data_IF_013286530529
#
_entry.id   IF_013286530529
#
_cell.length_a   1.000
_cell.length_b   1.000
_cell.length_c   1.000
_cell.angle_alpha   90.00
_cell.angle_beta   90.00
_cell.angle_gamma   90.00
#
_symmetry.space_group_name_H-M   'P 1'
#
loop_
_entity.id
_entity.type
_entity.pdbx_description
1 polymer ?
#
# COMPACT_ATOMS: atom_id res chain seq x y z
N UNK A 1 8.22 -13.99 -15.33
CA UNK A 1 7.20 -12.87 -14.20
C UNK A 1 7.24 -13.90 -13.35
N UNK A 2 7.22 -13.48 -12.08
CA UNK A 2 7.32 -13.90 -10.78
C UNK A 2 5.86 -14.12 -10.76
N UNK A 3 5.16 -15.25 -10.18
CA UNK A 3 4.25 -15.12 -9.72
C UNK A 3 3.92 -14.48 -8.30
N UNK A 4 2.71 -13.53 -8.45
CA UNK A 4 2.24 -12.52 -7.09
C UNK A 4 0.88 -12.60 -6.55
N UNK A 5 0.76 -13.58 -6.00
CA UNK A 5 -0.83 -14.23 -5.32
C UNK A 5 -0.91 -13.11 -4.64
N UNK A 6 -2.14 -12.56 -4.44
CA UNK A 6 -2.95 -11.86 -3.45
C UNK A 6 -3.83 -12.82 -2.41
N UNK A 7 -3.48 -12.56 -1.24
CA UNK A 7 -4.64 -13.28 -0.35
C UNK A 7 -5.43 -11.66 -0.07
N UNK A 8 -6.87 -12.50 0.05
CA UNK A 8 -7.91 -11.52 1.30
C UNK A 8 -7.37 -11.38 2.78
N UNK A 9 -7.09 -13.19 3.31
CA UNK A 9 -6.34 -13.40 4.29
C UNK A 9 -5.49 -14.32 4.60
N UNK A 10 -4.09 -13.13 4.98
CA UNK A 10 -2.74 -13.71 4.95
C UNK A 10 -3.16 -14.42 6.40
N UNK A 11 -3.62 -14.22 7.17
CA UNK A 11 -3.66 -15.19 8.61
C UNK A 11 -3.66 -16.78 7.71
N UNK A 12 -4.60 -16.95 7.07
CA UNK A 12 -4.62 -18.48 6.57
C UNK A 12 -3.41 -19.09 5.45
N UNK A 13 -2.46 -18.24 5.11
CA UNK A 13 -1.14 -18.70 4.69
C UNK A 13 -0.67 -20.09 4.69
N UNK A 14 -0.45 -19.63 6.23
CA UNK A 14 0.29 -20.54 6.74
C UNK A 14 -0.25 -22.22 7.03
N UNK A 15 -1.13 -22.69 6.54
CA UNK A 15 -2.46 -23.50 6.71
C UNK A 15 -2.67 -23.60 4.70
N UNK A 16 -2.36 -22.57 3.74
CA UNK A 16 -2.73 -22.82 2.74
C UNK A 16 -1.46 -23.35 1.99
N UNK A 17 -0.02 -22.79 2.37
CA UNK A 17 1.32 -23.15 1.38
C UNK A 17 1.38 -24.67 2.05
N UNK A 18 3.16 -25.45 1.43
CA UNK A 18 3.73 -26.25 2.00
C UNK A 18 4.42 -26.06 3.08
N UNK A 19 4.24 -26.63 4.37
CA UNK A 19 5.09 -26.65 5.50
C UNK A 19 6.76 -25.88 5.09
N UNK A 20 7.26 -26.52 4.21
CA UNK A 20 8.59 -26.23 4.39
C UNK A 20 8.51 -24.86 3.53
N UNK A 21 7.72 -24.14 2.84
CA UNK A 21 8.08 -22.91 3.05
C UNK A 21 7.32 -21.59 3.96
N UNK A 22 7.12 -22.30 5.00
CA UNK A 22 6.79 -21.33 6.11
C UNK A 22 8.61 -21.29 6.84
N UNK A 23 8.71 -22.77 6.45
CA UNK A 23 10.34 -22.98 7.63
C UNK A 23 11.36 -22.72 6.93
N UNK A 24 12.04 -22.93 5.57
CA UNK A 24 13.14 -22.64 4.57
C UNK A 24 12.77 -21.16 4.45
N UNK A 25 11.35 -20.47 3.43
CA UNK A 25 11.08 -19.71 2.90
C UNK A 25 10.81 -20.22 1.81
N UNK A 26 9.69 -19.17 1.00
CA UNK A 26 9.01 -19.38 -0.17
C UNK A 26 10.19 -19.31 -1.43
N UNK A 27 9.25 -20.27 -2.40
CA UNK A 27 10.46 -19.80 -3.96
C UNK A 27 10.60 -18.44 -3.97
N UNK A 28 11.93 -17.82 -4.62
CA UNK A 28 12.12 -16.48 -5.07
C UNK A 28 11.64 -16.05 -6.21
N UNK A 29 10.82 -17.11 -6.97
CA UNK A 29 9.65 -16.46 -7.74
C UNK A 29 8.52 -16.15 -7.65
N UNK A 30 8.40 -16.32 -6.10
CA UNK A 30 6.40 -16.22 -5.36
C UNK A 30 6.67 -15.02 -4.52
N UNK A 31 5.78 -14.14 -5.04
CA UNK A 31 5.90 -13.00 -4.42
C UNK A 31 4.19 -12.87 -3.83
N UNK A 32 3.92 -12.83 -2.10
CA UNK A 32 2.75 -12.94 -1.57
C UNK A 32 2.34 -11.42 -1.59
N UNK A 33 0.95 -11.40 -1.10
CA UNK A 33 0.57 -10.20 -1.30
C UNK A 33 -1.19 -10.17 -0.75
N UNK A 34 -1.77 -9.10 -0.15
CA UNK A 34 -2.90 -9.07 1.06
C UNK A 34 -3.35 -7.48 0.24
N UNK A 35 -4.71 -7.77 0.15
CA UNK A 35 -5.07 -6.56 -0.38
C UNK A 35 -5.69 -5.60 0.77
N UNK A 36 -5.92 -4.26 0.94
CA UNK A 36 -6.04 -3.51 1.71
C UNK A 36 -6.81 -1.97 1.65
N UNK A 37 -8.27 -1.74 1.80
CA UNK A 37 -8.93 -1.32 1.42
C UNK A 37 -9.23 0.46 2.39
N UNK A 38 -8.69 0.62 3.55
CA UNK A 38 -8.28 1.21 4.63
C UNK A 38 -7.51 0.87 5.62
N UNK A 39 -7.29 2.10 6.54
CA UNK A 39 -6.40 1.84 7.51
C UNK A 39 -6.69 0.01 8.68
N UNK A 40 -7.92 0.20 8.86
CA UNK A 40 -8.59 -1.25 9.44
C UNK A 40 -8.30 -2.55 8.93
N UNK A 41 -7.82 -2.52 7.69
CA UNK A 41 -7.91 -3.21 6.75
C UNK A 41 -6.29 -4.06 6.84
N UNK A 42 -5.87 -3.02 6.98
CA UNK A 42 -4.13 -2.49 7.14
C UNK A 42 -3.55 -3.44 8.10
N UNK A 43 -4.43 -3.00 9.24
CA UNK A 43 -3.99 -3.07 10.34
C UNK A 43 -4.10 -4.68 10.65
N UNK A 44 -5.26 -4.90 10.67
CA UNK A 44 -5.44 -6.14 10.75
C UNK A 44 -4.79 -7.44 9.71
N UNK A 45 -4.65 -6.80 8.73
CA UNK A 45 -3.94 -7.92 7.81
C UNK A 45 -2.79 -7.85 7.20
N UNK A 46 -1.84 -6.49 7.24
CA UNK A 46 -0.19 -6.86 7.13
C UNK A 46 0.87 -7.40 8.13
N UNK A 47 0.58 -7.30 9.65
CA UNK A 47 1.12 -8.08 10.07
C UNK A 47 1.27 -9.58 10.15
N UNK A 48 0.31 -10.05 9.60
CA UNK A 48 0.25 -11.64 8.93
C UNK A 48 0.71 -11.64 7.59
N UNK A 49 0.38 -10.77 6.92
CA UNK A 49 1.60 -10.73 5.67
C UNK A 49 2.95 -10.92 6.16
N UNK A 50 3.25 -9.97 6.67
CA UNK A 50 4.69 -9.97 7.14
C UNK A 50 5.33 -11.30 8.13
N UNK A 51 4.31 -11.84 8.26
CA UNK A 51 4.92 -13.24 9.00
C UNK A 51 5.18 -14.32 8.35
N UNK A 52 5.07 -14.19 7.11
CA UNK A 52 4.77 -14.71 6.03
C UNK A 52 6.43 -15.08 5.56
N UNK A 53 7.68 -15.67 5.22
CA UNK A 53 8.80 -15.89 4.71
C UNK A 53 9.05 -15.46 3.52
N UNK A 54 8.26 -14.89 2.70
CA UNK A 54 8.33 -14.67 1.38
C UNK A 54 9.25 -13.65 0.39
N UNK A 55 10.04 -13.49 -0.40
CA UNK A 55 11.00 -12.68 -0.41
C UNK A 55 10.42 -11.12 -0.83
N UNK A 56 9.26 -11.15 -1.58
CA UNK A 56 8.55 -9.64 -1.91
C UNK A 56 7.52 -9.86 -0.91
N UNK A 57 7.07 -8.79 -0.02
CA UNK A 57 5.84 -8.98 0.57
C UNK A 57 4.84 -7.76 -0.20
N UNK A 58 4.14 -7.71 -0.67
CA UNK A 58 3.58 -6.22 -1.25
C UNK A 58 2.16 -6.36 -0.83
N UNK A 59 1.10 -4.83 -0.85
CA UNK A 59 0.19 -4.51 -0.74
C UNK A 59 -0.72 -4.54 -1.76
N UNK A 60 -2.16 -4.77 -2.14
CA UNK A 60 -2.88 -4.10 -3.21
C UNK A 60 -4.04 -3.10 -2.19
N UNK A 61 -3.53 -2.12 -2.44
CA UNK A 61 -4.64 -0.96 -1.71
C UNK A 61 -5.23 -0.64 -2.52
N UNK A 62 -6.53 -0.96 -3.03
CA UNK A 62 -7.47 -0.96 -3.86
C UNK A 62 -8.65 -2.34 -3.70
N UNK A 63 -9.63 -1.84 -3.72
CA UNK A 63 -9.80 -0.06 -3.67
C UNK A 63 -9.52 0.49 -2.97
N UNK A 64 -9.08 1.92 -2.83
CA UNK A 64 -7.92 2.63 -1.57
C UNK A 64 -9.68 3.69 -1.60
N UNK A 65 -10.20 3.07 -0.44
CA UNK A 65 -11.54 3.28 0.76
C UNK A 65 -11.42 4.94 1.72
N UNK A 66 -10.31 5.03 1.80
CA UNK A 66 -9.60 5.61 3.19
C UNK A 66 -8.36 6.05 3.11
N UNK A 67 -7.89 7.29 3.93
CA UNK A 67 -6.52 7.51 4.12
C UNK A 67 -5.74 5.90 4.67
N UNK A 68 -4.64 5.65 4.72
CA UNK A 68 -3.50 4.61 5.36
C UNK A 68 -2.36 4.88 5.14
N UNK A 69 -1.78 4.75 6.64
CA UNK A 69 -0.46 5.30 7.05
C UNK A 69 -0.23 3.96 6.98
N UNK A 70 0.92 3.40 6.10
CA UNK A 70 1.87 2.54 5.63
C UNK A 70 3.62 2.38 6.59
N UNK A 71 3.61 3.71 6.85
CA UNK A 71 5.03 3.50 7.79
C UNK A 71 5.07 2.72 8.97
N UNK A 72 4.74 2.36 9.52
CA UNK A 72 4.75 0.95 10.49
C UNK A 72 5.30 -0.16 9.63
N UNK A 73 4.98 -0.16 8.59
CA UNK A 73 5.18 -1.52 7.74
C UNK A 73 5.98 -1.42 6.76
N UNK A 74 6.44 -0.22 6.36
CA UNK A 74 7.66 0.49 5.34
C UNK A 74 9.21 0.25 6.15
N UNK A 75 9.88 0.26 5.23
CA UNK A 75 11.47 -0.38 6.06
C UNK A 75 11.75 1.21 6.02
N UNK A 76 13.07 1.66 6.69
CA UNK A 76 13.93 2.58 6.90
C UNK A 76 14.75 3.23 6.51
N UNK A 77 14.58 4.07 5.05
CA UNK A 77 15.70 4.45 4.20
C UNK A 77 16.82 5.27 4.98
N UNK A 78 18.21 5.15 5.60
CA UNK A 78 18.82 5.87 6.06
C UNK A 78 18.98 7.48 4.90
N UNK A 79 18.93 6.91 3.54
CA UNK A 79 19.16 8.31 2.52
C UNK A 79 18.43 9.24 2.64
N UNK A 80 16.88 9.25 3.54
CA UNK A 80 16.33 10.33 2.94
C UNK A 80 15.39 11.03 4.53
N UNK A 81 16.87 11.28 5.42
CA UNK A 81 16.92 11.63 6.58
C UNK A 81 15.92 11.33 7.97
N UNK A 82 14.99 10.13 7.53
CA UNK A 82 13.81 9.92 8.51
C UNK A 82 14.22 9.93 10.11
N UNK A 83 13.12 10.30 11.01
CA UNK A 83 13.83 10.13 12.41
C UNK A 83 14.10 8.96 12.66
N UNK A 84 14.94 8.64 13.59
CA UNK A 84 15.11 7.57 14.09
C UNK A 84 14.37 6.75 14.83
N UNK A 85 13.90 5.80 14.47
CA UNK A 85 12.39 4.93 14.64
C UNK A 85 13.54 3.87 15.33
N UNK A 86 12.72 3.89 17.07
CA UNK A 86 13.13 3.00 18.33
C UNK A 86 14.13 1.81 17.62
N UNK A 87 15.11 2.06 18.76
CA UNK A 87 15.68 0.63 18.85
C UNK A 87 14.92 -1.18 19.42
N UNK A 88 14.15 -1.13 19.61
CA UNK A 88 13.21 -2.53 19.61
C UNK A 88 12.64 -2.85 18.20
N UNK A 89 13.04 -2.25 16.63
CA UNK A 89 12.84 -2.77 15.58
C UNK A 89 13.58 -3.58 14.83
N UNK A 90 14.56 -3.72 15.35
CA UNK A 90 16.09 -4.47 14.86
C UNK A 90 16.20 -5.91 14.57
N UNK A 91 14.70 -6.75 14.94
CA UNK A 91 15.67 -8.69 14.84
C UNK A 91 14.25 -9.59 13.84
N UNK A 92 15.09 -9.21 12.61
CA UNK A 92 14.96 -9.74 11.18
C UNK A 92 15.44 -9.77 10.69
N UNK A 93 16.18 -11.29 10.48
CA UNK A 93 16.99 -11.57 9.34
C UNK A 93 16.65 -11.03 7.42
N UNK A 94 17.41 -10.65 6.82
CA UNK A 94 17.17 -10.27 5.53
C UNK A 94 18.68 -11.23 4.79
N UNK A 95 17.88 -12.09 4.10
CA UNK A 95 19.25 -12.83 3.24
C UNK A 95 19.79 -11.82 2.10
N UNK A 96 20.70 -11.36 2.33
CA UNK A 96 22.04 -10.45 1.91
C UNK A 96 23.05 -10.65 1.18
N UNK A 97 23.52 -11.39 0.02
CA UNK A 97 24.75 -12.35 -0.70
C UNK A 97 26.01 -11.57 -0.18
N UNK A 98 26.50 -10.24 0.48
CA UNK A 98 27.11 -9.49 0.46
C UNK A 98 27.54 -9.20 2.05
N UNK A 99 27.82 -10.05 3.09
CA UNK A 99 28.64 -10.32 3.91
C UNK A 99 28.36 -8.43 4.75
N UNK A 100 27.66 -8.03 4.70
CA UNK A 100 27.38 -6.70 5.62
C UNK A 100 26.64 -7.34 7.11
N UNK A 101 27.21 -6.92 8.18
CA UNK A 101 26.80 -7.20 9.80
C UNK A 101 25.07 -7.47 9.65
N UNK A 102 24.97 -8.63 9.68
CA UNK A 102 23.33 -9.53 9.92
C UNK A 102 22.71 -8.89 11.29
N UNK A 103 22.06 -7.60 10.97
CA UNK A 103 20.66 -7.06 11.80
C UNK A 103 19.62 -7.50 11.74
N UNK A 104 19.15 -8.63 12.47
CA UNK A 104 17.71 -9.03 12.10
C UNK A 104 16.67 -7.79 11.75
N UNK A 105 16.70 -7.79 10.36
CA UNK A 105 15.40 -6.32 10.24
C UNK A 105 14.17 -7.34 10.43
N UNK A 106 12.67 -6.69 11.11
CA UNK A 106 11.36 -6.65 11.05
C UNK A 106 11.01 -6.75 9.25
N UNK A 107 10.41 -7.82 9.25
CA UNK A 107 10.23 -7.73 7.67
C UNK A 107 9.38 -6.93 7.22
N UNK A 108 9.78 -5.89 6.35
CA UNK A 108 8.78 -4.99 5.58
C UNK A 108 8.50 -5.37 4.34
N UNK A 109 7.60 -4.12 3.82
CA UNK A 109 6.60 -4.06 2.89
C UNK A 109 7.81 -3.59 1.43
N UNK A 110 7.39 -4.53 0.78
CA UNK A 110 8.61 -4.32 -0.91
C UNK A 110 7.61 -3.59 -1.71
N UNK A 111 6.65 -3.59 -1.91
CA UNK A 111 5.61 -2.65 -2.80
C UNK A 111 4.54 -2.40 -2.08
N UNK A 112 4.01 -1.25 -3.12
CA UNK A 112 2.72 -0.73 -3.14
C UNK A 112 2.16 -0.83 -4.40
N UNK A 113 0.70 -1.02 -4.62
CA UNK A 113 0.13 -1.18 -5.06
C UNK A 113 -1.49 -0.31 -5.00
N UNK A 114 -1.89 1.37 -5.53
CA UNK A 114 -2.36 2.03 -5.04
C UNK A 114 -3.65 2.17 -6.47
N UNK A 115 -4.88 1.91 -6.20
CA UNK A 115 -6.10 1.87 -7.15
C UNK A 115 -7.40 2.05 -6.63
N UNK A 116 -7.90 3.21 -7.65
CA UNK A 116 -9.33 3.41 -6.75
C UNK A 116 -10.60 2.40 -7.94
N UNK A 117 -11.72 2.11 -7.01
CA UNK A 117 -12.47 1.55 -7.92
C UNK A 117 -13.17 1.81 -9.02
N UNK A 118 -13.08 0.79 -9.78
CA UNK A 118 -13.65 0.48 -11.49
C UNK A 118 -15.39 0.63 -11.70
N UNK A 119 -15.99 0.59 -12.55
CA UNK A 119 -17.69 -0.05 -12.78
C UNK A 119 -18.03 1.48 -11.92
N UNK A 120 -19.76 0.89 -12.66
CA UNK A 120 -20.72 1.62 -12.75
C UNK A 120 -21.39 1.80 -11.27
N UNK A 121 -20.55 0.93 -10.33
CA UNK A 121 -21.05 1.15 -9.12
C UNK A 121 -20.01 2.02 -8.34
N UNK A 122 -18.93 2.21 -8.70
CA UNK A 122 -17.45 2.99 -8.26
C UNK A 122 -17.65 3.83 -7.22
N UNK A 123 -17.31 3.32 -5.50
CA UNK A 123 -16.96 4.39 -4.75
C UNK A 123 -16.11 5.53 -5.15
N UNK A 124 -16.44 6.85 -4.37
CA UNK A 124 -15.44 8.14 -4.31
C UNK A 124 -13.54 7.36 -4.50
N UNK A 125 -13.10 8.11 -5.07
CA UNK A 125 -11.60 7.77 -4.51
C UNK A 125 -10.98 9.00 -4.50
N UNK A 126 -10.23 9.45 -3.40
CA UNK A 126 -9.31 10.74 -3.47
C UNK A 126 -8.43 10.28 -3.78
N UNK A 127 -7.66 10.96 -4.26
CA UNK A 127 -6.04 11.46 -4.77
C UNK A 127 -5.18 11.53 -4.35
N UNK A 128 -5.64 12.27 -3.02
CA UNK A 128 -4.78 12.80 -1.90
C UNK A 128 -4.35 10.93 -0.95
N UNK A 129 -5.01 10.27 -1.07
CA UNK A 129 -4.87 9.39 -0.66
C UNK A 129 -3.70 8.57 -1.06
N UNK A 130 -3.75 8.51 -2.86
CA UNK A 130 -2.36 8.09 -3.63
C UNK A 130 -1.18 8.96 -3.45
N UNK A 131 -1.28 10.34 -3.58
CA UNK A 131 -0.42 11.05 -2.86
C UNK A 131 0.54 10.86 -1.80
N UNK A 132 -0.10 10.47 -0.73
CA UNK A 132 0.33 9.82 0.49
C UNK A 132 1.16 8.48 0.82
N UNK A 133 0.09 7.66 0.02
CA UNK A 133 1.17 6.21 -0.44
C UNK A 133 2.39 6.73 -0.88
N UNK A 134 2.12 7.13 -2.15
CA UNK A 134 3.29 7.05 -2.83
C UNK A 134 4.50 7.99 -2.25
N UNK A 135 4.25 9.37 -1.35
CA UNK A 135 4.95 9.76 -0.65
C UNK A 135 5.69 9.00 0.54
N UNK A 136 4.95 8.13 1.22
CA UNK A 136 5.39 7.32 1.91
C UNK A 136 6.37 6.43 1.87
N UNK A 137 6.41 5.36 0.48
CA UNK A 137 7.03 4.70 -0.07
C UNK A 137 8.29 4.95 -0.60
N UNK A 138 7.98 6.40 -1.23
CA UNK A 138 9.48 7.31 -1.76
C UNK A 138 10.23 7.21 -0.41
N UNK A 139 9.99 8.23 1.08
CA UNK A 139 10.75 8.36 2.04
C UNK A 139 11.14 6.85 2.66
N UNK A 140 10.51 6.00 2.21
CA UNK A 140 11.17 4.54 2.50
C UNK A 140 11.87 4.13 1.77
N UNK A 141 11.79 4.09 0.62
CA UNK A 141 12.54 3.56 -0.38
C UNK A 141 12.00 2.16 -0.96
N UNK A 142 10.73 2.29 -0.60
CA UNK A 142 9.82 1.25 -1.31
C UNK A 142 9.14 1.35 -2.64
N UNK A 143 9.16 0.83 -3.36
CA UNK A 143 8.43 1.11 -4.94
C UNK A 143 6.80 1.27 -4.93
N UNK A 144 6.14 1.75 -5.19
CA UNK A 144 5.27 2.48 -5.35
C UNK A 144 4.59 1.94 -6.94
N UNK A 145 3.32 1.65 -7.37
CA UNK A 145 2.67 1.69 -8.19
C UNK A 145 0.98 2.44 -8.07
N UNK A 146 0.97 2.98 -9.07
CA UNK A 146 -0.17 3.55 -8.83
C UNK A 146 -1.07 2.94 -10.13
N UNK A 147 -2.04 2.15 -9.89
CA UNK A 147 -2.60 1.39 -11.19
C UNK A 147 -3.30 2.36 -11.82
N UNK A 148 -4.38 2.93 -11.15
CA UNK A 148 -5.52 3.55 -11.72
C UNK A 148 -6.05 4.44 -10.45
N UNK A 149 -7.14 5.41 -11.16
CA UNK A 149 -7.55 6.57 -10.28
C UNK A 149 -8.72 5.63 -10.31
N UNK A 150 -9.25 5.07 -10.47
CA UNK A 150 -10.48 4.67 -10.38
C UNK A 150 -12.16 5.03 -11.37
N UNK A 151 -13.40 5.29 -11.57
CA UNK A 151 -14.30 5.70 -11.95
C UNK A 151 -14.63 6.83 -11.46
N UNK A 152 -14.36 7.06 -10.08
CA UNK A 152 -14.53 8.08 -9.48
C UNK A 152 -13.57 9.03 -8.75
N UNK A 153 -12.48 9.33 -9.44
CA UNK A 153 -11.70 9.86 -8.90
C UNK A 153 -11.81 11.42 -8.51
N UNK A 154 -11.11 12.26 -7.45
CA UNK A 154 -11.46 13.35 -6.77
C UNK A 154 -10.17 13.98 -5.53
N UNK A 155 -10.43 15.15 -5.62
CA UNK A 155 -9.53 16.11 -4.68
C UNK A 155 -10.39 16.84 -3.77
N UNK A 156 -9.63 16.81 -2.28
CA UNK A 156 -10.25 17.75 -1.55
C UNK A 156 -9.72 19.08 -1.78
N UNK A 157 -10.30 20.27 -2.23
CA UNK A 157 -10.15 21.61 -2.19
C UNK A 157 -10.02 22.17 -1.22
N UNK A 158 -10.88 21.88 -0.01
CA UNK A 158 -10.92 22.83 0.86
C UNK A 158 -12.06 22.51 1.97
N UNK A 159 -12.99 23.10 2.97
CA UNK A 159 -14.10 23.08 3.76
C UNK A 159 -14.85 23.97 3.46
N UNK A 160 -15.62 23.53 3.20
CA UNK A 160 -17.20 24.55 3.30
C UNK A 160 -17.15 26.00 4.16
N UNK A 161 -16.86 25.36 5.64
CA UNK A 161 -17.34 26.01 6.89
C UNK A 161 -18.75 25.42 7.71
N UNK A 162 -19.04 24.21 6.47
CA UNK A 162 -20.95 23.80 7.32
C UNK A 162 -20.09 22.51 8.00
N UNK A 163 -21.17 22.42 8.62
CA UNK A 163 -20.83 21.19 9.08
C UNK A 163 -22.30 19.94 9.06
N UNK A 164 -21.88 18.84 8.97
CA UNK A 164 -22.83 17.57 8.78
C UNK A 164 -22.99 16.77 10.26
N UNK A 165 -23.86 16.41 10.57
CA UNK A 165 -24.22 15.28 11.21
C UNK A 165 -23.98 14.06 10.77
N UNK A 166 -23.74 13.05 11.01
CA UNK A 166 -23.43 11.67 10.38
C UNK A 166 -24.28 11.32 11.59
N UNK A 167 -25.37 10.45 10.51
CA UNK A 167 -26.90 9.92 10.73
C UNK A 167 -26.66 8.84 11.65
N UNK A 168 -25.82 7.71 11.67
CA UNK A 168 -25.48 6.74 12.23
C UNK A 168 -24.35 7.16 13.58
N UNK A 169 -23.58 7.45 13.75
CA UNK A 169 -22.30 7.71 14.60
C UNK A 169 -22.97 9.26 15.34
N UNK A 170 -23.55 9.93 15.22
CA UNK A 170 -23.94 11.51 15.53
C UNK A 170 -22.60 12.36 16.11
N UNK A 171 -21.74 11.95 14.86
CA UNK A 171 -20.19 12.79 15.00
C UNK A 171 -20.90 14.23 13.96
N UNK A 172 -20.03 15.29 15.34
CA UNK A 172 -20.09 16.65 13.80
C UNK A 172 -19.00 15.98 12.87
N UNK A 173 -19.07 16.48 11.55
CA UNK A 173 -18.35 16.26 10.62
C UNK A 173 -18.19 17.60 9.62
N UNK A 174 -17.62 18.28 8.86
CA UNK A 174 -16.76 19.06 8.09
C UNK A 174 -17.25 19.10 7.03
N UNK A 175 -18.31 19.88 6.10
CA UNK A 175 -18.59 19.40 5.04
C UNK A 175 -17.32 19.79 3.84
N UNK A 176 -17.17 19.14 3.26
CA UNK A 176 -15.79 19.18 2.32
C UNK A 176 -15.85 19.80 1.17
N UNK A 177 -15.51 20.92 0.63
CA UNK A 177 -15.20 20.96 -1.18
C UNK A 177 -14.89 19.74 -1.80
N UNK A 178 -14.88 19.19 -2.79
CA UNK A 178 -14.40 18.49 -3.82
C UNK A 178 -14.83 18.71 -5.02
N UNK A 179 -13.31 18.17 -5.39
CA UNK A 179 -13.62 18.73 -7.02
C UNK A 179 -13.44 17.55 -7.68
N UNK A 180 -14.12 16.90 -8.78
CA UNK A 180 -13.79 15.51 -9.38
C UNK A 180 -12.86 15.44 -10.49
N UNK A 181 -12.46 14.48 -10.36
CA UNK A 181 -11.42 14.71 -11.95
C UNK A 181 -12.19 14.11 -12.88
N UNK A 182 -12.08 14.59 -14.28
CA UNK A 182 -12.93 13.85 -15.60
C UNK A 182 -11.70 12.82 -15.95
N UNK A 183 -11.62 12.07 -16.38
CA UNK A 183 -11.18 11.48 -17.07
C UNK A 183 -11.61 10.63 -18.22
N UNK A 184 -11.33 10.37 -19.08
CA UNK A 184 -11.68 9.79 -20.61
C UNK A 184 -11.46 8.75 -20.31
N UNK A 185 -10.82 7.39 -19.72
CA UNK A 185 -10.66 6.43 -19.64
C UNK A 185 -11.51 6.06 -18.40
N UNK A 186 -12.56 5.13 -18.72
CA UNK A 186 -13.50 5.14 -18.08
C UNK A 186 -13.27 4.03 -16.67
N UNK A 187 -12.14 3.42 -16.57
CA UNK A 187 -11.68 3.09 -15.21
C UNK A 187 -10.23 3.71 -14.74
N UNK A 188 -10.27 4.88 -15.25
CA UNK A 188 -9.02 5.63 -14.82
C UNK A 188 -7.51 5.09 -14.70
N UNK A 189 -7.54 4.17 -15.93
CA UNK A 189 -6.29 3.38 -16.12
C UNK A 189 -4.93 3.68 -16.94
N UNK A 190 -5.73 4.91 -17.23
CA UNK A 190 -4.91 5.58 -18.18
C UNK A 190 -4.35 7.10 -17.61
N UNK A 191 -2.34 6.37 -17.61
CA UNK A 191 -1.68 7.42 -17.04
C UNK A 191 -1.52 8.39 -17.43
N UNK A 192 -1.62 8.97 -18.94
CA UNK A 192 -1.36 10.34 -19.60
C UNK A 192 -2.38 11.09 -19.04
N UNK A 193 -3.58 10.73 -18.16
CA UNK A 193 -4.62 11.48 -17.83
C UNK A 193 -4.33 11.68 -16.15
N UNK A 194 -3.01 11.03 -15.80
CA UNK A 194 -3.04 11.38 -13.96
C UNK A 194 -2.20 12.52 -14.11
N UNK A 195 -2.42 13.18 -12.94
CA UNK A 195 -1.42 13.90 -12.02
C UNK A 195 -0.36 13.58 -12.31
N UNK A 196 0.53 14.73 -12.77
CA UNK A 196 1.65 14.26 -12.72
C UNK A 196 2.74 13.50 -11.92
N UNK A 197 2.55 14.12 -10.42
CA UNK A 197 2.98 13.65 -9.06
C UNK A 197 2.45 12.10 -9.51
N UNK A 198 1.46 11.19 -9.78
CA UNK A 198 1.00 10.11 -9.63
C UNK A 198 1.20 9.56 -10.72
N UNK A 199 2.07 9.57 -11.26
CA UNK A 199 2.16 9.06 -13.06
C UNK A 199 3.76 7.97 -12.73
N UNK A 200 3.53 7.00 -11.18
CA UNK A 200 4.57 5.88 -10.56
C UNK A 200 4.00 4.93 -11.07
N UNK A 201 5.19 3.96 -11.43
CA UNK A 201 4.69 2.71 -12.09
C UNK A 201 6.22 2.02 -11.87
N UNK A 202 6.25 1.80 -10.17
CA UNK A 202 7.85 1.23 -10.09
C UNK A 202 7.38 -0.27 -9.70
N UNK A 203 8.35 -0.94 -10.06
CA UNK A 203 8.38 -2.55 -9.47
C UNK A 203 9.56 -2.92 -8.87
N UNK A 204 9.61 -3.82 -7.27
CA UNK A 204 10.36 -4.16 -6.91
C UNK A 204 11.81 -5.11 -7.56
N UNK A 205 12.81 -4.46 -7.43
CA UNK A 205 14.07 -5.14 -8.12
C UNK A 205 14.75 -4.30 -9.06
N UNK A 206 14.22 -3.44 -9.18
CA UNK A 206 14.44 -2.38 -10.73
C UNK A 206 13.89 -2.92 -11.68
N UNK A 207 12.98 -3.87 -11.84
CA UNK A 207 12.42 -4.39 -13.38
C UNK A 207 12.02 -3.18 -13.96
N UNK A 208 12.17 -2.79 -15.36
CA UNK A 208 11.91 -1.97 -16.11
C UNK A 208 10.54 -2.36 -16.94
#
# INVERSE_FOLDING_TARGET
MPSAPSCGRPQNVREMVPAAWMRDGFPCNVWLGTTCEDQQRADERIPHLLDCPAAVRWVSYEPALGPVDFSPWLGYNPSFGGREVDEHRSRLRNCSADGVEDRPRRPTLGWVIVGGESGGGARPFDVQWARDAVRQCREAGVPAFVKQLGARPHKVTGATGRFRTDPETGKRQVELTIERLWLRDPKGGDIDEFPEDLRVRQYPGGAR
#
